data_IF_322757833693
#
_entry.id   IF_322757833693
#
_cell.length_a   1.000
_cell.length_b   1.000
_cell.length_c   1.000
_cell.angle_alpha   90.00
_cell.angle_beta   90.00
_cell.angle_gamma   90.00
#
_symmetry.space_group_name_H-M   'P 1'
#
loop_
_entity.id
_entity.type
_entity.pdbx_description
1 polymer ?
#
# COMPACT_ATOMS: atom_id res chain seq x y z
N UNK A 1 20.97 23.57 15.11
CA UNK A 1 19.89 24.13 14.85
C UNK A 1 18.86 23.04 14.69
N UNK A 2 17.81 22.96 15.26
CA UNK A 2 16.30 21.99 14.82
C UNK A 2 16.36 22.08 13.34
N UNK A 3 16.04 20.70 12.61
CA UNK A 3 15.84 20.84 11.28
C UNK A 3 14.01 21.55 11.00
N UNK A 4 14.15 22.73 10.23
CA UNK A 4 12.91 22.97 10.15
C UNK A 4 12.10 22.96 8.88
N UNK A 5 12.68 21.52 8.27
CA UNK A 5 12.08 20.66 7.09
C UNK A 5 12.00 19.44 7.96
N UNK A 6 10.54 18.78 7.66
CA UNK A 6 9.99 17.02 8.09
C UNK A 6 9.27 16.71 6.86
N UNK A 7 9.19 15.40 6.77
CA UNK A 7 8.82 14.47 5.85
C UNK A 7 7.93 14.02 7.14
N UNK A 8 6.30 14.29 6.87
CA UNK A 8 5.28 13.93 7.56
C UNK A 8 4.56 11.86 6.50
N UNK A 9 5.51 10.92 7.13
CA UNK A 9 4.91 9.75 6.34
C UNK A 9 3.54 9.77 6.64
N UNK A 10 2.27 9.00 6.21
CA UNK A 10 1.15 9.15 6.41
C UNK A 10 0.68 7.92 5.67
N UNK A 11 0.16 6.69 6.88
CA UNK A 11 -0.57 5.59 6.24
C UNK A 11 -1.86 5.41 6.72
N UNK A 12 -2.38 4.49 6.16
CA UNK A 12 -3.89 4.54 6.70
C UNK A 12 -3.82 3.52 8.35
N UNK A 13 -2.39 2.92 8.29
CA UNK A 13 -1.67 2.23 9.75
C UNK A 13 -2.08 0.42 9.79
N UNK A 14 -1.51 0.00 10.99
CA UNK A 14 -1.95 -1.11 10.89
C UNK A 14 -1.88 -1.81 12.32
N UNK A 15 -2.39 -2.38 13.35
CA UNK A 15 -2.50 -3.16 14.28
C UNK A 15 -1.56 -4.29 14.73
N UNK A 16 -1.08 -4.58 13.30
CA UNK A 16 0.12 -5.80 13.76
C UNK A 16 1.54 -5.46 13.47
N UNK A 17 2.03 -5.83 14.54
CA UNK A 17 3.31 -4.88 15.02
C UNK A 17 4.67 -5.40 13.78
N UNK A 18 4.20 -6.43 13.68
CA UNK A 18 5.38 -7.22 12.91
C UNK A 18 5.14 -6.45 11.75
N UNK A 19 4.20 -6.33 10.93
CA UNK A 19 3.70 -5.97 9.60
C UNK A 19 3.77 -4.40 9.39
N UNK A 20 3.67 -3.61 10.44
CA UNK A 20 4.00 -2.37 10.79
C UNK A 20 5.42 -1.95 10.86
N UNK A 21 6.52 -3.16 10.98
CA UNK A 21 7.56 -2.63 11.24
C UNK A 21 8.59 -2.76 10.16
N UNK A 22 7.78 -3.85 9.23
CA UNK A 22 8.38 -4.37 7.59
C UNK A 22 7.77 -3.87 6.44
N UNK A 23 6.88 -3.05 6.87
CA UNK A 23 6.15 -2.22 5.89
C UNK A 23 5.75 -0.78 6.19
N UNK A 24 5.17 -0.25 6.86
CA UNK A 24 5.41 1.23 7.31
C UNK A 24 6.73 1.57 7.53
N UNK A 25 7.32 1.40 8.82
CA UNK A 25 8.38 1.57 9.12
C UNK A 25 9.85 1.52 8.52
N UNK A 26 9.48 0.44 6.95
CA UNK A 26 10.75 0.25 5.93
C UNK A 26 10.50 0.95 4.89
N UNK A 27 9.41 2.05 4.90
CA UNK A 27 9.11 2.77 4.10
C UNK A 27 9.63 4.36 4.64
N UNK A 28 9.47 4.34 5.76
CA UNK A 28 9.81 5.56 6.39
C UNK A 28 11.15 5.80 6.78
N UNK A 29 12.22 4.50 7.05
CA UNK A 29 13.24 4.49 6.96
C UNK A 29 13.95 4.64 4.93
N UNK A 30 13.71 4.32 4.36
CA UNK A 30 13.92 4.75 3.01
C UNK A 30 13.72 5.93 2.54
N UNK A 31 12.65 6.58 3.53
CA UNK A 31 13.08 8.33 3.18
C UNK A 31 13.81 8.46 4.04
N UNK A 32 13.97 8.48 5.50
CA UNK A 32 14.67 8.90 5.90
C UNK A 32 16.05 8.98 5.68
N UNK A 33 16.50 7.57 5.14
CA UNK A 33 17.68 7.27 4.28
C UNK A 33 17.48 8.20 3.07
N UNK A 34 16.74 8.61 2.23
CA UNK A 34 16.86 9.31 1.24
C UNK A 34 16.79 11.00 1.25
N UNK A 35 16.37 11.19 2.39
CA UNK A 35 16.22 12.95 2.83
C UNK A 35 17.12 12.86 4.58
N UNK A 36 18.26 13.05 4.28
CA UNK A 36 19.42 13.13 5.35
C UNK A 36 18.83 14.58 6.29
N UNK A 37 18.45 15.68 5.36
CA UNK A 37 18.27 17.18 5.84
C UNK A 37 16.84 17.20 6.39
N UNK A 38 16.19 15.81 6.18
CA UNK A 38 14.55 16.06 6.92
C UNK A 38 14.36 15.33 8.15
N UNK A 39 13.35 15.76 8.82
CA UNK A 39 12.96 15.16 10.22
C UNK A 39 12.27 14.48 9.43
N UNK A 40 11.84 12.85 9.80
CA UNK A 40 11.00 12.14 9.17
C UNK A 40 10.31 11.63 10.44
N UNK A 41 8.72 11.90 10.24
CA UNK A 41 7.35 11.96 11.40
C UNK A 41 6.38 11.07 10.85
N UNK A 42 5.81 10.44 11.42
CA UNK A 42 4.72 9.59 11.09
C UNK A 42 3.24 9.39 12.19
N UNK A 43 2.47 9.34 11.01
CA UNK A 43 0.98 9.49 11.38
C UNK A 43 0.40 8.49 10.52
N UNK A 44 -1.04 8.10 11.31
CA UNK A 44 -2.01 7.26 11.00
C UNK A 44 -3.31 7.78 10.26
N UNK A 45 -4.17 7.60 9.54
CA UNK A 45 -5.43 8.22 9.01
C UNK A 45 -6.45 6.99 10.16
N UNK A 46 -6.44 6.04 10.11
CA UNK A 46 -7.50 5.08 11.02
C UNK A 46 -7.02 5.49 12.53
N UNK A 47 -8.63 6.25 13.14
CA UNK A 47 -8.65 6.31 14.45
C UNK A 47 -8.88 5.03 15.02
N UNK A 48 -9.08 4.30 14.27
CA UNK A 48 -9.84 2.73 15.45
C UNK A 48 -8.25 2.04 15.55
N UNK A 49 -7.33 2.40 14.31
CA UNK A 49 -5.87 1.66 14.58
C UNK A 49 -5.44 2.58 15.69
N UNK A 50 -5.30 3.88 15.61
CA UNK A 50 -4.68 4.49 16.69
C UNK A 50 -5.08 4.18 18.52
N UNK A 51 -6.55 4.44 18.40
CA UNK A 51 -7.16 3.70 19.66
C UNK A 51 -6.70 2.23 20.03
N UNK A 52 -6.82 1.57 19.09
CA UNK A 52 -6.18 -0.02 19.46
C UNK A 52 -4.79 -0.25 19.89
N UNK A 53 -4.17 0.62 19.41
CA UNK A 53 -2.74 0.43 19.43
C UNK A 53 -2.25 1.08 20.92
N UNK A 54 -3.46 2.65 21.18
CA UNK A 54 -3.38 3.32 22.44
C UNK A 54 -3.52 2.27 23.81
N UNK A 55 -4.73 1.47 23.38
CA UNK A 55 -5.18 1.14 24.22
C UNK A 55 -4.79 -0.45 24.59
N UNK A 56 -4.22 -1.53 23.47
CA UNK A 56 -3.24 -2.57 23.94
C UNK A 56 -1.98 -2.52 23.90
N UNK A 57 -0.84 -1.46 23.40
CA UNK A 57 0.05 -1.47 23.17
C UNK A 57 0.31 -0.06 23.83
N UNK A 58 -0.06 0.65 24.63
CA UNK A 58 0.11 1.53 25.45
C UNK A 58 0.69 3.01 24.08
N UNK A 59 0.60 2.65 22.95
CA UNK A 59 1.43 3.31 21.97
C UNK A 59 0.57 4.20 21.20
N UNK A 60 1.24 6.15 21.54
CA UNK A 60 0.56 7.05 20.97
C UNK A 60 0.95 6.73 19.49
N UNK A 61 -0.19 7.43 18.32
CA UNK A 61 0.53 7.19 17.24
C UNK A 61 -0.70 8.95 16.87
N UNK A 62 0.43 9.75 16.14
CA UNK A 62 -0.67 10.58 15.74
C UNK A 62 -1.34 10.33 14.75
N UNK A 63 -2.81 11.24 14.71
CA UNK A 63 -3.55 11.63 13.27
C UNK A 63 -2.86 12.46 13.05
N UNK A 64 -3.74 12.59 11.52
CA UNK A 64 -2.94 13.55 10.35
C UNK A 64 -3.07 14.91 11.06
N UNK A 65 -4.34 15.06 11.43
CA UNK A 65 -3.95 16.59 12.47
C UNK A 65 -3.50 16.88 13.41
N UNK A 66 -3.36 15.66 14.41
CA UNK A 66 -2.63 16.02 15.49
C UNK A 66 -1.04 16.24 15.12
N UNK A 67 -0.66 15.38 13.99
CA UNK A 67 0.37 15.40 13.41
C UNK A 67 0.85 16.63 12.85
N UNK A 68 0.20 17.19 12.29
CA UNK A 68 0.36 18.69 12.02
C UNK A 68 0.28 19.44 12.80
N UNK A 69 -0.91 19.25 13.87
CA UNK A 69 -0.70 20.26 14.69
C UNK A 69 0.42 20.70 15.92
N UNK A 70 1.34 19.23 15.88
CA UNK A 70 2.70 19.18 16.38
C UNK A 70 3.67 19.62 15.85
N UNK A 71 3.75 19.21 14.18
CA UNK A 71 4.95 20.19 13.25
C UNK A 71 4.97 21.83 13.23
N UNK A 72 3.34 22.02 13.22
CA UNK A 72 3.51 23.65 13.31
C UNK A 72 4.38 24.26 14.75
N UNK A 73 3.67 23.28 16.49
CA UNK A 73 4.19 23.70 17.20
C UNK A 73 5.52 24.01 17.02
N UNK A 74 6.15 22.35 16.90
CA UNK A 74 7.79 22.50 16.91
C UNK A 74 8.38 23.63 15.91
N UNK A 75 7.89 24.24 15.17
CA UNK A 75 8.34 25.78 14.38
C UNK A 75 8.71 25.11 12.77
N UNK A 76 8.42 23.76 12.87
CA UNK A 76 8.59 23.40 11.12
C UNK A 76 7.82 24.10 10.54
N UNK A 77 8.63 24.55 9.51
CA UNK A 77 8.52 25.31 8.58
C UNK A 77 8.38 25.20 7.15
N UNK A 78 8.99 23.91 6.59
CA UNK A 78 8.26 23.48 5.27
C UNK A 78 8.42 22.00 5.41
N UNK A 79 7.04 21.97 5.67
CA UNK A 79 6.49 20.11 5.65
C UNK A 79 6.08 19.37 3.84
N UNK A 80 6.66 18.30 3.81
CA UNK A 80 6.49 17.34 2.70
C UNK A 80 5.25 16.51 3.47
N UNK A 81 3.92 16.33 3.00
CA UNK A 81 2.94 14.98 3.64
C UNK A 81 2.99 13.97 2.79
N UNK A 82 3.79 12.62 2.76
CA UNK A 82 3.94 11.57 1.78
C UNK A 82 2.66 10.87 2.66
N UNK A 83 1.78 10.42 1.59
CA UNK A 83 1.00 9.09 1.99
C UNK A 83 1.54 7.79 1.36
N UNK A 84 0.79 6.82 2.05
CA UNK A 84 1.41 5.24 1.74
C UNK A 84 0.14 4.73 1.19
N UNK A 85 -0.66 5.40 0.48
CA UNK A 85 -1.95 4.96 0.00
C UNK A 85 -1.49 4.60 -1.55
N UNK A 86 -2.35 3.01 -1.74
CA UNK A 86 -1.97 2.26 -2.79
C UNK A 86 -2.63 3.63 -3.92
N UNK A 87 -3.89 4.19 -4.55
CA UNK A 87 -4.39 5.28 -5.06
C UNK A 87 -5.27 6.15 -4.77
N UNK A 88 -5.54 6.97 -5.20
CA UNK A 88 -5.87 8.39 -5.27
C UNK A 88 -7.70 7.97 -4.49
N UNK A 89 -8.03 7.36 -3.85
CA UNK A 89 -9.00 6.72 -3.28
C UNK A 89 -9.42 7.94 -1.83
N UNK A 90 -10.79 7.69 -1.41
CA UNK A 90 -11.30 8.43 -0.21
C UNK A 90 -10.06 8.56 0.46
N UNK A 91 -9.53 7.71 0.91
CA UNK A 91 -8.45 7.70 2.02
C UNK A 91 -7.50 8.94 1.70
N UNK A 92 -6.75 9.02 0.76
CA UNK A 92 -5.92 9.86 -0.12
C UNK A 92 -6.65 11.34 -0.05
N UNK A 93 -7.99 11.38 -0.81
CA UNK A 93 -8.09 12.59 -0.72
C UNK A 93 -8.93 13.32 0.37
N UNK A 94 -9.04 12.73 1.83
CA UNK A 94 -9.09 13.12 2.93
C UNK A 94 -7.98 13.78 3.65
N UNK A 95 -6.88 13.04 2.91
CA UNK A 95 -5.03 13.60 3.45
C UNK A 95 -5.41 15.11 2.72
N UNK A 96 -5.81 15.03 1.22
CA UNK A 96 -5.16 15.70 0.62
C UNK A 96 -6.19 16.76 1.12
N UNK A 97 -7.41 16.39 1.91
CA UNK A 97 -8.08 18.05 2.23
C UNK A 97 -7.41 18.67 3.43
N UNK A 98 -7.18 17.89 4.02
CA UNK A 98 -6.19 18.20 5.51
C UNK A 98 -5.26 18.92 5.23
N UNK A 99 -4.43 18.36 4.24
CA UNK A 99 -3.07 19.08 3.72
C UNK A 99 -3.52 20.39 3.01
N UNK A 100 -4.64 20.56 1.89
CA UNK A 100 -4.93 21.96 2.00
C UNK A 100 -5.35 22.77 2.91
N UNK A 101 -6.40 22.46 3.90
CA UNK A 101 -6.89 23.54 4.86
C UNK A 101 -5.44 24.36 5.58
N UNK A 102 -4.76 23.38 5.72
CA UNK A 102 -3.53 23.74 6.85
C UNK A 102 -2.24 24.37 6.00
N UNK A 103 -2.45 24.96 4.39
CA UNK A 103 -1.41 25.24 3.45
C UNK A 103 -0.83 26.55 4.32
N UNK A 104 -1.67 27.30 4.74
CA UNK A 104 -1.29 28.70 5.37
C UNK A 104 -0.73 28.85 7.05
N UNK A 105 -0.72 27.32 7.36
CA UNK A 105 0.10 27.22 8.93
C UNK A 105 1.89 26.94 8.93
N UNK A 106 2.44 26.75 7.35
CA UNK A 106 3.77 26.38 6.99
C UNK A 106 4.02 27.34 5.88
N UNK A 107 5.59 27.86 6.39
CA UNK A 107 5.90 28.03 4.86
C UNK A 107 6.11 27.88 3.16
N UNK A 108 5.98 26.37 3.78
CA UNK A 108 5.86 25.16 2.27
C UNK A 108 5.33 24.42 2.67
N UNK A 109 4.09 24.20 2.66
CA UNK A 109 3.37 22.71 2.45
C UNK A 109 2.99 21.43 0.78
N UNK A 110 3.57 20.89 1.48
CA UNK A 110 3.25 19.69 -0.14
C UNK A 110 3.01 18.53 0.00
N UNK A 111 2.55 17.99 -0.61
CA UNK A 111 1.60 16.83 -1.07
C UNK A 111 2.26 15.73 -1.89
N UNK A 112 2.66 14.72 -1.50
CA UNK A 112 2.91 13.82 -2.82
C UNK A 112 1.82 13.12 -3.36
N UNK A 113 2.33 12.32 -3.95
CA UNK A 113 1.33 11.48 -4.83
C UNK A 113 1.14 10.01 -3.79
N UNK A 114 0.26 9.11 -4.28
CA UNK A 114 -0.32 7.83 -4.18
C UNK A 114 0.63 6.96 -4.89
N UNK A 115 0.66 5.89 -4.46
CA UNK A 115 1.62 4.81 -5.00
C UNK A 115 1.14 4.12 -6.58
N UNK A 116 0.06 4.57 -6.66
CA UNK A 116 -0.31 4.57 -8.55
C UNK A 116 -0.68 6.13 -8.98
N UNK A 117 -0.28 7.12 -8.78
CA UNK A 117 -0.79 8.13 -9.16
C UNK A 117 -0.32 8.48 -11.07
N UNK A 118 0.16 7.40 -11.66
CA UNK A 118 0.93 7.69 -13.01
C UNK A 118 0.96 6.29 -13.58
N UNK A 119 0.46 6.63 -15.26
CA UNK A 119 0.93 4.91 -15.76
C UNK A 119 2.12 4.75 -15.59
N UNK A 120 3.28 5.46 -15.49
CA UNK A 120 4.25 5.24 -15.18
C UNK A 120 4.57 4.28 -13.76
N UNK A 121 3.78 4.50 -13.30
CA UNK A 121 4.12 4.46 -11.28
C UNK A 121 3.02 3.14 -11.51
N UNK A 122 2.00 2.95 -12.38
CA UNK A 122 1.46 1.25 -12.57
C UNK A 122 2.39 0.69 -12.98
N UNK A 123 2.66 0.74 -14.10
CA UNK A 123 4.33 0.01 -14.72
C UNK A 123 5.16 -0.28 -14.16
N UNK A 124 5.69 0.98 -13.00
CA UNK A 124 6.60 0.53 -12.10
C UNK A 124 6.65 -0.84 -10.95
N UNK A 125 5.02 -0.81 -10.22
CA UNK A 125 3.97 -1.48 -9.60
C UNK A 125 4.69 -2.72 -10.26
N UNK A 126 4.12 -2.92 -11.55
CA UNK A 126 3.99 -4.23 -12.47
C UNK A 126 5.17 -4.92 -11.87
N UNK A 127 5.96 -4.24 -12.60
CA UNK A 127 8.01 -4.74 -12.49
C UNK A 127 8.16 -5.25 -11.32
N UNK A 128 7.44 -4.00 -10.19
CA UNK A 128 8.09 -4.61 -8.57
C UNK A 128 7.59 -5.85 -8.75
N UNK A 129 6.19 -5.85 -9.10
CA UNK A 129 5.80 -7.32 -8.49
C UNK A 129 6.01 -8.38 -9.45
N UNK A 130 6.28 -8.39 -10.25
CA UNK A 130 7.22 -9.59 -11.44
C UNK A 130 8.23 -10.06 -10.82
N UNK A 131 9.13 -9.10 -10.53
CA UNK A 131 10.54 -9.31 -10.17
C UNK A 131 10.47 -10.24 -8.37
N UNK A 132 9.36 -9.69 -7.72
CA UNK A 132 8.98 -10.06 -6.59
C UNK A 132 8.51 -11.82 -6.61
N UNK A 133 7.87 -11.88 -7.61
CA UNK A 133 7.02 -13.24 -7.81
C UNK A 133 7.64 -14.26 -8.93
N UNK A 134 8.69 -13.44 -9.95
CA UNK A 134 8.84 -14.29 -11.34
C UNK A 134 9.65 -15.41 -10.85
N UNK A 135 10.06 -15.76 -9.45
CA UNK A 135 10.54 -17.35 -8.89
C UNK A 135 9.80 -18.46 -9.01
N UNK A 136 8.49 -17.82 -8.54
CA UNK A 136 7.34 -19.11 -8.95
C UNK A 136 6.80 -19.15 -10.46
N UNK A 137 6.84 -18.57 -11.38
CA UNK A 137 6.66 -18.82 -12.67
C UNK A 137 7.62 -20.37 -13.26
N UNK A 138 6.35 -21.20 -13.24
CA UNK A 138 7.44 -22.49 -13.68
C UNK A 138 6.10 -23.11 -15.32
N UNK A 139 5.05 -21.95 -15.44
CA UNK A 139 4.11 -22.46 -16.14
C UNK A 139 3.52 -22.86 -15.86
N UNK A 140 3.02 -23.44 -14.65
CA UNK A 140 2.16 -24.52 -13.74
C UNK A 140 1.14 -23.49 -12.42
N UNK A 141 2.00 -22.45 -12.26
CA UNK A 141 1.49 -21.47 -11.26
C UNK A 141 0.91 -20.62 -11.64
N UNK A 142 -0.40 -19.85 -11.03
CA UNK A 142 -1.11 -18.82 -11.10
C UNK A 142 -0.59 -17.44 -9.71
N UNK A 143 -0.34 -16.98 -9.86
CA UNK A 143 0.00 -15.51 -8.82
C UNK A 143 -1.10 -14.48 -9.37
N UNK A 144 -1.71 -14.77 -7.74
CA UNK A 144 -2.39 -13.77 -7.23
C UNK A 144 -2.67 -12.76 -6.65
N UNK A 145 -2.66 -11.84 -6.57
CA UNK A 145 -2.46 -10.13 -5.99
C UNK A 145 -3.82 -9.94 -5.72
N UNK A 146 -4.44 -9.73 -4.14
CA UNK A 146 -5.64 -8.98 -3.74
C UNK A 146 -5.01 -7.84 -2.97
N UNK A 147 -5.92 -7.16 -4.24
CA UNK A 147 -6.08 -5.42 -3.18
C UNK A 147 -7.27 -5.63 -2.42
N UNK A 148 -7.39 -4.10 -1.78
CA UNK A 148 -8.77 -4.07 -0.76
C UNK A 148 -9.88 -3.88 -1.58
N UNK A 149 -10.18 -3.22 -2.67
CA UNK A 149 -11.12 -2.94 -3.32
C UNK A 149 -11.34 -1.65 -2.90
N UNK A 150 -12.65 -0.36 -3.64
CA UNK A 150 -13.60 0.54 -3.05
C UNK A 150 -14.57 0.54 -3.60
N UNK A 151 -15.92 0.99 -3.39
CA UNK A 151 -16.41 1.50 -4.34
C UNK A 151 -16.47 2.97 -5.34
N UNK A 152 -14.94 3.71 -4.92
CA UNK A 152 -14.71 4.72 -5.43
C UNK A 152 -14.33 4.65 -7.02
N UNK A 153 -14.36 5.57 -7.66
CA UNK A 153 -14.11 5.35 -9.19
C UNK A 153 -12.66 4.80 -9.41
N UNK A 154 -11.52 5.34 -8.37
CA UNK A 154 -10.45 4.77 -8.50
C UNK A 154 -10.26 3.13 -8.32
N UNK A 155 -11.03 2.64 -8.24
CA UNK A 155 -11.12 1.19 -7.66
C UNK A 155 -11.06 0.45 -9.23
N UNK A 156 -11.12 1.36 -10.05
CA UNK A 156 -10.84 0.99 -11.91
C UNK A 156 -9.18 0.72 -11.82
N UNK A 157 -8.35 1.47 -11.11
CA UNK A 157 -7.01 0.61 -11.13
C UNK A 157 -7.13 -0.95 -11.22
N UNK A 158 -7.76 -2.03 -10.47
CA UNK A 158 -7.18 -3.19 -10.65
C UNK A 158 -7.03 -3.19 -12.01
N UNK A 159 -8.57 -3.16 -12.74
CA UNK A 159 -8.60 -3.64 -13.76
C UNK A 159 -7.35 -3.66 -14.89
N UNK A 160 -7.37 -1.42 -14.86
CA UNK A 160 -6.24 -1.61 -15.36
C UNK A 160 -4.96 -1.98 -15.21
N UNK A 161 -4.64 -2.23 -14.11
CA UNK A 161 -3.15 -3.18 -13.84
C UNK A 161 -3.50 -4.32 -14.30
N UNK A 162 -4.32 -5.20 -14.41
CA UNK A 162 -4.98 -6.66 -15.12
C UNK A 162 -4.49 -6.60 -16.49
N UNK A 163 -5.07 -5.36 -17.22
CA UNK A 163 -4.81 -5.64 -18.75
C UNK A 163 -3.26 -4.78 -19.01
N UNK A 164 -2.98 -3.97 -18.12
CA UNK A 164 -1.18 -4.00 -18.35
C UNK A 164 -0.71 -4.80 -18.05
N UNK A 165 -0.65 -6.01 -17.63
CA UNK A 165 -0.09 -6.94 -17.03
C UNK A 165 0.00 -8.01 -17.92
N UNK A 166 -1.21 -8.07 -18.58
CA UNK A 166 -1.57 -8.93 -19.53
C UNK A 166 -0.84 -8.71 -21.15
N UNK A 167 -1.04 -7.08 -21.09
CA UNK A 167 -0.46 -6.92 -22.27
C UNK A 167 0.80 -6.37 -21.98
N UNK A 168 1.97 -6.62 -21.08
CA UNK A 168 3.12 -7.19 -20.92
C UNK A 168 3.46 -8.28 -20.95
N UNK A 169 2.82 -8.99 -21.41
CA UNK A 169 3.50 -10.55 -20.99
C UNK A 169 3.21 -11.37 -19.63
N UNK A 170 2.70 -10.66 -18.69
CA UNK A 170 2.40 -11.12 -17.52
C UNK A 170 0.88 -12.58 -17.05
N UNK A 171 0.81 -13.13 -18.20
CA UNK A 171 -0.57 -13.72 -18.27
C UNK A 171 -0.79 -14.63 -17.13
N UNK A 172 0.18 -15.02 -16.24
CA UNK A 172 0.07 -15.75 -15.05
C UNK A 172 -0.50 -15.25 -13.82
N UNK A 173 -0.73 -13.52 -14.16
CA UNK A 173 -1.05 -12.61 -13.21
C UNK A 173 -2.42 -12.80 -12.86
N UNK A 174 -3.28 -12.71 -12.01
CA UNK A 174 -4.30 -12.24 -11.88
C UNK A 174 -4.65 -11.40 -10.41
N UNK A 175 -5.41 -10.50 -10.85
CA UNK A 175 -5.23 -9.34 -9.75
C UNK A 175 -7.50 -9.45 -9.31
N UNK A 176 -7.36 -9.34 -7.91
CA UNK A 176 -8.74 -9.63 -7.40
C UNK A 176 -8.91 -8.41 -6.27
N UNK A 177 -10.11 -8.45 -5.40
CA UNK A 177 -10.62 -7.35 -4.61
C UNK A 177 -11.32 -7.90 -3.49
N UNK A 178 -11.12 -7.52 -2.30
CA UNK A 178 -12.08 -8.24 -0.82
C UNK A 178 -13.54 -7.36 -1.51
N UNK A 179 -13.47 -6.12 -1.60
CA UNK A 179 -14.24 -5.01 -1.59
C UNK A 179 -15.12 -5.05 -2.37
N UNK A 180 -14.53 -5.23 -3.60
CA UNK A 180 -15.29 -5.01 -5.03
C UNK A 180 -14.64 -5.64 -6.12
N UNK A 181 -15.19 -5.57 -7.49
CA UNK A 181 -14.81 -5.94 -8.57
C UNK A 181 -13.42 -5.80 -9.12
N UNK A 182 -12.15 -6.76 -9.86
CA UNK A 182 -12.95 -8.14 -9.78
C UNK A 182 -12.66 -8.58 -8.75
N UNK A 183 -13.78 -9.32 -7.88
CA UNK A 183 -13.52 -10.10 -7.07
C UNK A 183 -13.08 -11.56 -6.76
N UNK A 184 -12.50 -12.25 -6.14
CA UNK A 184 -12.41 -13.84 -5.98
C UNK A 184 -12.86 -14.81 -6.94
N UNK A 185 -14.58 -14.31 -7.22
CA UNK A 185 -14.75 -15.31 -7.86
C UNK A 185 -14.41 -15.00 -9.33
N UNK A 186 -14.75 -13.51 -9.79
CA UNK A 186 -14.03 -13.54 -11.13
C UNK A 186 -12.67 -14.12 -11.20
N UNK A 187 -11.74 -14.09 -9.73
CA UNK A 187 -10.38 -14.71 -10.30
C UNK A 187 -10.17 -16.15 -10.40
N UNK A 188 -11.20 -17.15 -9.18
CA UNK A 188 -11.31 -18.74 -9.80
C UNK A 188 -11.94 -18.65 -10.79
N UNK A 189 -12.72 -17.91 -11.81
CA UNK A 189 -13.44 -18.24 -13.31
C UNK A 189 -12.19 -18.26 -14.05
N UNK A 190 -11.35 -16.93 -13.90
CA UNK A 190 -10.23 -16.98 -15.27
C UNK A 190 -9.44 -17.60 -15.00
N UNK A 191 -9.16 -18.79 -13.83
CA UNK A 191 -7.88 -19.20 -13.61
C UNK A 191 -8.73 -20.87 -14.04
N UNK A 192 -9.43 -21.60 -13.70
CA UNK A 192 -10.12 -22.41 -14.07
C UNK A 192 -10.82 -22.50 -16.09
N UNK A 193 -11.23 -21.39 -16.66
CA UNK A 193 -10.50 -20.96 -18.00
C UNK A 193 -9.22 -21.78 -18.11
N UNK A 194 -8.06 -21.92 -17.86
CA UNK A 194 -6.76 -22.31 -17.67
C UNK A 194 -6.40 -23.60 -17.32
N UNK A 195 -6.85 -24.19 -18.03
CA UNK A 195 -6.70 -25.92 -17.92
C UNK A 195 -5.06 -26.51 -17.49
N UNK A 196 -4.35 -25.82 -16.85
CA UNK A 196 -2.64 -25.93 -16.93
C UNK A 196 -2.58 -25.44 -15.63
N UNK A 197 -2.64 -24.44 -14.93
CA UNK A 197 -2.36 -24.01 -13.38
C UNK A 197 -3.00 -25.76 -12.49
N UNK A 198 -1.92 -25.10 -11.75
CA UNK A 198 -2.41 -26.55 -10.59
C UNK A 198 -2.07 -26.28 -8.94
N UNK A 199 -1.21 -24.66 -8.76
CA UNK A 199 -1.07 -24.04 -7.97
C UNK A 199 -1.26 -22.48 -8.40
N UNK A 200 -1.69 -21.86 -7.35
CA UNK A 200 -1.65 -20.57 -6.97
C UNK A 200 -0.70 -19.72 -5.95
N UNK A 201 0.13 -18.86 -6.27
CA UNK A 201 0.64 -18.06 -4.65
C UNK A 201 0.12 -16.95 -4.86
N UNK A 202 -0.93 -16.97 -3.59
CA UNK A 202 -1.29 -15.37 -3.03
C UNK A 202 -0.43 -14.45 -2.42
N UNK A 203 -0.96 -12.88 -3.02
CA UNK A 203 0.17 -12.01 -2.08
C UNK A 203 -0.51 -10.73 -2.00
N UNK A 204 -0.14 -10.17 -0.88
CA UNK A 204 -1.50 -8.74 -0.81
C UNK A 204 -0.86 -7.45 -1.31
N UNK A 205 -1.79 -7.11 -2.43
CA UNK A 205 -1.82 -5.69 -3.30
C UNK A 205 -1.56 -5.31 -2.24
N UNK A 206 -1.52 -4.55 -1.12
CA UNK A 206 -1.62 -3.60 0.32
C UNK A 206 -0.72 -3.34 0.76
N UNK A 207 -0.33 -1.92 1.02
CA UNK A 207 0.86 -1.36 1.41
C UNK A 207 1.18 -2.12 2.62
N UNK A 208 0.32 -2.70 3.63
CA UNK A 208 0.70 -3.45 4.83
C UNK A 208 -0.52 -4.90 4.64
N UNK A 209 0.40 -5.97 5.25
CA UNK A 209 -0.01 -7.33 5.61
C UNK A 209 -0.94 -7.16 6.61
N UNK A 210 -1.98 -6.08 7.05
CA UNK A 210 -3.00 -6.45 7.73
C UNK A 210 -3.86 -7.48 7.61
N UNK A 211 -5.31 -7.38 8.31
CA UNK A 211 -6.17 -8.26 8.61
C UNK A 211 -6.59 -8.93 7.32
N UNK A 212 -7.00 -7.82 6.32
CA UNK A 212 -7.63 -8.74 4.86
C UNK A 212 -6.22 -9.51 4.56
N UNK A 213 -4.91 -9.64 4.65
CA UNK A 213 -3.95 -10.04 4.44
C UNK A 213 -4.19 -11.86 5.63
N UNK A 214 -4.70 -11.55 6.21
CA UNK A 214 -4.10 -12.93 6.98
C UNK A 214 -5.26 -13.64 7.73
N UNK A 215 -6.19 -13.29 7.37
CA UNK A 215 -7.66 -13.31 7.33
C UNK A 215 -8.55 -13.72 5.88
N UNK A 216 -8.64 -12.73 5.27
CA UNK A 216 -9.43 -12.86 4.27
C UNK A 216 -8.72 -13.89 3.01
N UNK A 217 -7.46 -13.13 2.85
CA UNK A 217 -6.28 -14.19 2.23
C UNK A 217 -5.96 -15.19 2.45
N UNK A 218 -5.90 -15.70 3.34
CA UNK A 218 -4.91 -16.81 4.19
C UNK A 218 -5.18 -17.03 5.33
N UNK A 219 -6.64 -16.97 6.13
CA UNK A 219 -7.15 -17.68 6.87
C UNK A 219 -7.67 -18.69 6.38
N UNK A 220 -8.13 -19.69 7.80
CA UNK A 220 -8.56 -21.23 7.94
C UNK A 220 -10.21 -20.86 7.43
N UNK A 221 -10.96 -19.79 7.66
CA UNK A 221 -12.35 -20.09 7.47
C UNK A 221 -12.65 -19.91 6.16
N UNK A 222 -14.00 -20.85 5.27
CA UNK A 222 -14.14 -21.37 4.55
C UNK A 222 -13.88 -20.45 3.11
N UNK A 223 -14.77 -19.16 3.78
CA UNK A 223 -14.41 -17.88 2.65
C UNK A 223 -13.25 -17.17 2.55
N UNK A 224 -12.31 -17.82 3.00
CA UNK A 224 -10.80 -17.05 2.84
C UNK A 224 -10.55 -17.46 1.37
N UNK A 225 -9.70 -16.92 0.51
CA UNK A 225 -8.75 -16.68 -0.54
C UNK A 225 -7.92 -18.39 -0.60
N UNK A 226 -7.62 -18.35 0.28
CA UNK A 226 -6.96 -19.84 0.42
C UNK A 226 -7.99 -20.57 0.00
N UNK A 227 -8.79 -21.21 1.35
CA UNK A 227 -9.57 -21.94 1.57
C UNK A 227 -10.60 -22.34 -0.01
N UNK A 228 -11.10 -21.37 -0.57
CA UNK A 228 -11.92 -21.17 -1.68
C UNK A 228 -11.30 -21.95 -3.14
N UNK A 229 -9.99 -21.61 -2.98
CA UNK A 229 -9.19 -22.05 -4.29
C UNK A 229 -8.71 -23.45 -3.47
N UNK A 230 -8.13 -23.90 -2.75
CA UNK A 230 -7.76 -24.78 -2.50
C UNK A 230 -8.95 -26.02 -2.81
N UNK A 231 -10.26 -25.56 -2.67
CA UNK A 231 -11.73 -26.05 -2.93
C UNK A 231 -11.63 -26.14 -4.07
N UNK A 232 -11.57 -25.28 -5.07
CA UNK A 232 -11.15 -25.13 -6.54
C UNK A 232 -10.07 -25.85 -7.13
N UNK A 233 -9.46 -26.80 -5.99
CA UNK A 233 -8.60 -27.78 -6.39
C UNK A 233 -6.67 -27.66 -6.80
N UNK A 234 -6.90 -25.98 -6.47
CA UNK A 234 -5.07 -25.87 -6.67
C UNK A 234 -4.70 -25.96 -5.34
N UNK A 235 -3.05 -25.90 -5.32
CA UNK A 235 -2.02 -26.03 -4.69
C UNK A 235 -2.33 -24.70 -3.88
N UNK A 236 -2.18 -24.00 -2.34
CA UNK A 236 -2.25 -22.79 -2.75
C UNK A 236 -0.97 -22.15 -1.45
N UNK A 237 -0.18 -21.23 -1.79
CA UNK A 237 0.82 -20.57 -1.28
C UNK A 237 0.15 -19.52 -0.76
N UNK A 238 0.75 -19.10 0.65
CA UNK A 238 0.18 -18.04 1.03
C UNK A 238 1.51 -16.98 1.24
N UNK A 239 1.47 -15.41 0.44
CA UNK A 239 2.83 -14.76 1.00
C UNK A 239 2.42 -13.89 1.83
N UNK A 240 2.32 -13.61 3.02
CA UNK A 240 1.72 -12.45 3.82
C UNK A 240 3.26 -11.74 3.87
N UNK A 241 3.51 -10.66 3.00
CA UNK A 241 4.00 -9.56 2.51
C UNK A 241 3.47 -8.58 1.99
N UNK A 242 3.60 -7.62 2.69
CA UNK A 242 2.81 -6.01 1.85
C UNK A 242 3.70 -5.52 1.73
N UNK A 243 3.47 -4.35 0.26
CA UNK A 243 3.93 -3.72 -0.44
C UNK A 243 5.35 -3.25 -0.09
N UNK A 244 4.78 -2.30 1.75
CA UNK A 244 5.56 -1.79 2.12
C UNK A 244 7.07 -2.47 2.32
N UNK A 245 7.37 -4.06 1.86
CA UNK A 245 8.46 -4.59 2.18
C UNK A 245 9.35 -4.78 1.18
N UNK A 246 8.70 -4.53 -0.30
CA UNK A 246 8.91 -4.82 -1.43
C UNK A 246 10.42 -3.23 -1.69
N UNK A 247 11.56 -3.68 -1.88
CA UNK A 247 12.41 -2.20 -1.96
C UNK A 247 12.14 -1.50 -3.34
N UNK A 248 11.99 -2.08 -4.13
CA UNK A 248 11.17 -1.26 -5.32
C UNK A 248 10.15 -0.45 -5.68
N UNK A 249 8.97 -1.00 -4.44
CA UNK A 249 7.84 0.33 -4.23
C UNK A 249 8.35 0.77 -3.28
N UNK A 250 9.28 0.94 -2.49
CA UNK A 250 9.93 1.66 -1.23
C UNK A 250 10.53 2.79 -2.17
N UNK A 251 10.78 2.55 -2.76
CA UNK A 251 11.56 3.91 -4.09
C UNK A 251 10.46 4.76 -4.83
N UNK A 252 9.68 3.79 -5.37
CA UNK A 252 8.51 5.00 -5.63
C UNK A 252 7.97 5.71 -4.45
N UNK A 253 7.81 5.42 -3.35
CA UNK A 253 7.40 5.88 -2.33
C UNK A 253 8.46 8.17 -2.04
N UNK A 254 9.78 7.66 -2.23
CA UNK A 254 10.99 8.21 -2.13
C UNK A 254 10.55 9.39 -3.57
N UNK A 255 10.62 8.45 -4.79
CA UNK A 255 10.39 9.05 -5.68
C UNK A 255 9.44 10.29 -5.62
N UNK A 256 8.10 10.06 -4.98
CA UNK A 256 6.91 11.10 -4.90
C UNK A 256 7.36 11.57 -3.71
N UNK A 257 8.26 12.03 -2.34
CA UNK A 257 8.50 12.27 -1.75
C UNK A 257 9.50 13.38 -2.26
N UNK A 258 9.94 13.14 -3.36
CA UNK A 258 10.93 14.12 -4.23
C UNK A 258 10.48 15.07 -5.45
N UNK A 259 9.46 14.39 -5.54
CA UNK A 259 8.58 15.25 -6.82
C UNK A 259 7.73 16.24 -6.11
N UNK A 260 7.47 15.93 -4.30
CA UNK A 260 6.60 16.85 -3.91
C UNK A 260 7.89 17.72 -3.90
N UNK A 261 9.19 17.68 -3.36
CA UNK A 261 9.93 18.19 -3.08
C UNK A 261 10.09 19.42 -3.48
N UNK A 262 10.29 21.18 -3.28
CA UNK A 262 10.27 22.06 -4.00
C UNK A 262 11.73 22.27 -4.66
N UNK A 263 11.99 22.65 -6.02
CA UNK A 263 13.03 22.61 -6.35
C UNK A 263 13.80 24.19 -5.76
N UNK A 264 15.22 23.25 -5.56
CA UNK A 264 16.17 24.23 -4.40
C UNK A 264 16.76 25.48 -5.27
#
# INVERSE_FOLDING_TARGET
MEPRQAILVVSFGTSYNDSREKTIGAVERAVAEAFPAYEVRRAFTSQRIIDKLKKRDQRSIDNLKEALDRAAADGIKSLIVQPTHLMDGFEYMDVKAEVEVNQGRFERLALGAPLLASEADLDAVIRAMAGELGGYDDGKTALCLMGHGTDAASNQVYQKMQDRMIAGGYANYYIGTVEAQPDLQAVIEKLGAQKHYQRAVLQPLMVVAGDHANQDMAGEEEDSWKSRLERAGYQVECRIRGLGEVEAIRKLYVAHVREAEWEK
#
